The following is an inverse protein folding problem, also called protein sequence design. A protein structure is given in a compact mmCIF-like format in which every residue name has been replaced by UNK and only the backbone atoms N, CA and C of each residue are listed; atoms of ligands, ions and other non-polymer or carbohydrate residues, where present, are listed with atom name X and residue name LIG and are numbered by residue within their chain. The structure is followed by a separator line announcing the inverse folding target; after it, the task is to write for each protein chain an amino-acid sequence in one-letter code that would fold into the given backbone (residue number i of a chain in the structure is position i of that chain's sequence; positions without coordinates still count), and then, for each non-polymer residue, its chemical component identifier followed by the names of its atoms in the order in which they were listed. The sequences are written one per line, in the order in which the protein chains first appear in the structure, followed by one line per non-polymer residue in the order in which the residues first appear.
data_IF_750195586821
#
_entry.id   IF_750195586821
#
_cell.length_a   1.000
_cell.length_b   1.000
_cell.length_c   1.000
_cell.angle_alpha   90.00
_cell.angle_beta   90.00
_cell.angle_gamma   90.00
#
_symmetry.space_group_name_H-M   'P 1'
#
loop_
_entity.id
_entity.type
_entity.pdbx_description
1 polymer ?
#
# COMPACT_ATOMS: atom_id res chain seq x y z
N UNK A 1 10.12 -41.43 19.35
CA UNK A 1 10.44 -39.99 19.82
C UNK A 1 9.91 -38.72 18.49
N UNK A 2 9.05 -38.29 18.31
CA UNK A 2 8.76 -37.22 16.96
C UNK A 2 9.08 -35.75 17.06
N UNK A 3 9.89 -35.89 16.66
CA UNK A 3 10.33 -34.12 16.69
C UNK A 3 9.02 -32.88 15.99
N UNK A 4 8.02 -32.93 16.77
CA UNK A 4 7.04 -31.84 15.93
C UNK A 4 7.48 -30.79 15.66
N UNK A 5 7.89 -30.91 14.38
CA UNK A 5 8.33 -29.42 13.71
C UNK A 5 7.07 -28.20 14.00
N UNK A 6 7.28 -26.91 14.77
CA UNK A 6 6.81 -26.02 14.93
C UNK A 6 6.67 -25.18 14.24
N UNK A 7 5.48 -25.42 12.94
CA UNK A 7 5.03 -24.09 11.98
C UNK A 7 4.88 -23.03 12.92
N UNK A 8 6.20 -22.28 12.64
CA UNK A 8 6.32 -20.82 12.97
C UNK A 8 4.91 -20.22 11.96
N UNK A 9 3.68 -20.31 12.49
CA UNK A 9 2.37 -19.57 11.45
C UNK A 9 3.39 -18.26 11.74
N UNK A 10 3.48 -17.44 10.84
CA UNK A 10 3.45 -15.90 10.55
C UNK A 10 2.57 -15.81 10.95
N UNK A 11 1.93 -15.06 11.69
CA UNK A 11 0.78 -14.42 12.28
C UNK A 11 0.29 -13.17 11.01
N UNK A 12 -0.80 -13.07 10.41
CA UNK A 12 -0.94 -12.46 9.00
C UNK A 12 -0.77 -10.67 9.52
N UNK A 13 -0.67 -9.89 8.92
CA UNK A 13 -0.46 -8.25 9.26
C UNK A 13 -1.90 -8.01 9.25
N UNK A 14 -2.39 -6.84 9.85
CA UNK A 14 -3.88 -6.23 9.90
C UNK A 14 -3.57 -4.94 8.89
N UNK A 15 -3.82 -4.82 7.68
CA UNK A 15 -3.73 -3.35 6.48
C UNK A 15 -5.11 -3.20 6.23
N UNK A 16 -4.66 -1.84 6.42
CA UNK A 16 -5.91 -0.93 5.67
C UNK A 16 -5.57 -0.71 4.06
N UNK A 17 -6.35 -0.86 3.48
CA UNK A 17 -5.91 -0.20 1.88
C UNK A 17 -6.87 1.03 1.38
N UNK A 18 -6.52 1.92 1.27
CA UNK A 18 -7.08 3.08 0.98
C UNK A 18 -7.25 3.27 -0.73
N UNK A 19 -8.33 2.97 -1.39
CA UNK A 19 -8.27 3.13 -2.61
C UNK A 19 -9.03 1.78 -3.52
N UNK A 20 -9.69 1.36 -4.27
CA UNK A 20 -10.41 0.45 -4.51
C UNK A 20 -10.15 0.51 -6.18
N UNK A 21 -9.35 1.40 -6.57
CA UNK A 21 -9.20 1.17 -8.23
C UNK A 21 -8.25 0.04 -8.62
N UNK A 22 -8.05 0.16 -9.88
CA UNK A 22 -6.71 -1.01 -10.44
C UNK A 22 -5.78 -1.67 -9.55
N UNK A 23 -5.08 -0.57 -8.53
CA UNK A 23 -3.43 -1.04 -7.90
C UNK A 23 -4.22 -1.37 -6.79
N UNK A 24 -5.43 -0.67 -5.67
CA UNK A 24 -5.93 -1.58 -4.77
C UNK A 24 -6.16 -2.72 -4.78
N UNK A 25 -7.06 -3.15 -6.29
CA UNK A 25 -7.82 -4.33 -5.94
C UNK A 25 -6.54 -5.33 -6.03
N UNK A 26 -5.54 -5.16 -7.34
CA UNK A 26 -4.51 -5.81 -7.51
C UNK A 26 -3.86 -6.12 -5.68
N UNK A 27 -3.28 -4.92 -5.32
CA UNK A 27 -2.93 -5.14 -3.55
C UNK A 27 -3.60 -6.18 -2.45
N UNK A 28 -5.29 -5.80 -2.72
CA UNK A 28 -6.35 -6.82 -2.21
C UNK A 28 -5.50 -8.08 -2.52
N UNK A 29 -6.42 -8.67 -3.80
CA UNK A 29 -6.14 -9.95 -4.56
C UNK A 29 -4.56 -10.71 -4.04
N UNK A 30 -3.30 -9.55 -4.22
CA UNK A 30 -2.38 -10.57 -3.67
C UNK A 30 -2.27 -10.42 -2.02
N UNK A 31 -2.21 -9.79 -1.29
CA UNK A 31 -2.13 -9.50 0.49
C UNK A 31 -2.84 -10.33 1.19
N UNK A 32 -4.56 -10.52 0.52
CA UNK A 32 -5.10 -11.71 1.43
C UNK A 32 -4.74 -13.37 1.03
N UNK A 33 -3.88 -13.56 -0.20
CA UNK A 33 -3.59 -14.36 -0.46
C UNK A 33 -2.49 -15.24 0.14
N UNK A 34 -1.68 -13.97 0.56
CA UNK A 34 -0.04 -14.10 1.66
C UNK A 34 -0.99 -14.24 3.03
N UNK A 35 -2.45 -14.64 3.66
CA UNK A 35 -2.79 -14.53 4.94
C UNK A 35 -2.87 -13.25 5.48
N UNK A 36 -3.10 -12.49 5.26
CA UNK A 36 -3.48 -10.63 5.56
C UNK A 36 -4.34 -10.31 6.16
N UNK A 37 -5.16 -10.04 6.85
CA UNK A 37 -6.36 -9.59 7.45
C UNK A 37 -6.42 -8.34 6.61
N UNK A 38 -7.20 -8.13 5.37
CA UNK A 38 -7.57 -6.69 4.84
C UNK A 38 -8.72 -5.75 5.23
N UNK A 39 -8.71 -4.44 5.69
CA UNK A 39 -10.14 -3.67 5.08
C UNK A 39 -9.63 -2.73 4.35
N UNK A 40 -11.08 -2.78 2.67
CA UNK A 40 -10.56 -1.62 2.29
C UNK A 40 -11.07 -0.17 2.28
N UNK A 41 -10.54 1.04 2.30
CA UNK A 41 -11.88 1.66 2.05
C UNK A 41 -11.61 2.82 0.83
N UNK A 42 -12.78 2.88 0.57
CA UNK A 42 -13.37 4.02 -0.93
C UNK A 42 -14.66 4.91 -0.65
N UNK A 43 -14.32 5.92 -1.48
CA UNK A 43 -15.76 6.57 -0.88
C UNK A 43 -17.48 6.11 -1.90
N UNK A 44 -16.41 5.02 -3.32
CA UNK A 44 -17.39 4.15 -4.05
C UNK A 44 -18.34 3.03 -3.42
N UNK A 45 -19.04 3.14 -2.56
CA UNK A 45 -19.93 2.23 -2.08
C UNK A 45 -20.00 0.58 -2.91
N UNK A 46 -20.02 1.19 -4.50
CA UNK A 46 -20.08 -0.26 -5.35
C UNK A 46 -19.03 -1.26 -5.23
N UNK A 47 -17.67 0.14 -5.47
CA UNK A 47 -16.58 -0.23 -5.70
C UNK A 47 -16.33 -1.70 -4.13
N UNK A 48 -16.26 -0.73 -3.19
CA UNK A 48 -15.89 -1.27 -1.72
C UNK A 48 -16.84 -2.65 -1.76
N UNK A 49 -17.82 -3.14 -2.00
CA UNK A 49 -19.09 -3.50 -1.81
C UNK A 49 -18.49 -5.22 -3.11
N UNK A 50 -18.17 -4.86 -4.47
CA UNK A 50 -17.36 -5.39 -5.30
C UNK A 50 -16.25 -6.40 -4.59
N UNK A 51 -15.41 -5.45 -3.92
CA UNK A 51 -14.21 -6.04 -3.66
C UNK A 51 -13.95 -6.74 -2.74
N UNK A 52 -15.13 -6.24 -1.73
CA UNK A 52 -14.92 -7.26 -0.25
C UNK A 52 -15.77 -8.43 -0.51
N UNK A 53 -16.77 -8.56 -1.35
CA UNK A 53 -17.56 -9.67 -1.62
C UNK A 53 -16.43 -10.64 -2.13
N UNK A 54 -15.90 -10.03 -3.30
CA UNK A 54 -14.94 -11.03 -4.07
C UNK A 54 -14.00 -11.57 -3.39
N UNK A 55 -12.93 -11.37 -2.34
CA UNK A 55 -12.08 -11.43 -1.75
C UNK A 55 -12.12 -11.45 -0.20
N UNK A 56 -13.60 -11.66 0.27
CA UNK A 56 -13.68 -11.91 1.54
C UNK A 56 -13.03 -11.38 2.45
N UNK A 57 -12.92 -9.63 1.83
CA UNK A 57 -11.96 -8.77 3.20
C UNK A 57 -12.86 -7.70 3.68
N UNK A 58 -12.67 -7.06 4.72
CA UNK A 58 -14.07 -5.87 5.40
C UNK A 58 -13.49 -4.52 4.15
N UNK A 59 -14.99 -4.35 4.20
CA UNK A 59 -15.06 -3.10 3.37
C UNK A 59 -15.91 -1.98 4.38
N UNK A 60 -15.41 -0.82 4.24
CA UNK A 60 -15.49 0.41 4.73
C UNK A 60 -15.91 1.64 3.76
N UNK A 61 -17.24 2.15 3.43
CA UNK A 61 -17.81 3.22 2.65
C UNK A 61 -17.23 4.70 3.08
N UNK A 62 -15.91 5.44 2.52
CA UNK A 62 -15.73 7.02 2.98
C UNK A 62 -14.63 7.60 2.18
N UNK A 63 -14.76 8.56 3.06
CA UNK A 63 -13.30 9.12 3.14
C UNK A 63 -12.13 8.69 3.57
N UNK A 64 -11.21 8.38 2.74
CA UNK A 64 -9.72 7.52 3.70
C UNK A 64 -9.40 8.73 4.65
N UNK A 65 -9.40 9.77 4.40
CA UNK A 65 -8.54 10.84 5.53
C UNK A 65 -9.13 11.31 6.40
N UNK A 66 -10.57 10.87 6.79
CA UNK A 66 -11.24 11.06 8.00
C UNK A 66 -11.20 10.14 8.82
N UNK A 67 -10.96 10.79 10.03
CA UNK A 67 -10.74 10.21 11.46
C UNK A 67 -11.99 9.67 11.77
N UNK A 68 -12.76 9.44 11.55
CA UNK A 68 -14.49 8.74 11.77
C UNK A 68 -14.09 7.31 11.08
N UNK A 69 -13.66 7.40 9.97
CA UNK A 69 -13.88 6.44 8.62
C UNK A 69 -12.33 5.71 9.20
N UNK A 70 -11.43 5.93 9.34
CA UNK A 70 -9.89 5.18 9.70
C UNK A 70 -10.13 4.86 11.12
N UNK A 71 -11.22 5.39 12.27
CA UNK A 71 -11.43 4.30 13.08
C UNK A 71 -12.87 3.19 12.54
N UNK A 72 -13.53 3.45 11.87
CA UNK A 72 -14.49 2.64 11.44
C UNK A 72 -13.72 1.47 10.75
N UNK A 73 -12.67 1.42 9.78
CA UNK A 73 -11.59 0.75 9.42
C UNK A 73 -10.77 -0.26 10.15
N UNK A 74 -11.05 0.53 11.47
CA UNK A 74 -9.96 -0.24 12.35
C UNK A 74 -8.96 -0.22 12.69
N UNK A 75 -8.25 1.31 12.82
CA UNK A 75 -6.80 2.44 12.71
C UNK A 75 -6.22 1.89 13.70
N UNK A 76 -6.79 1.49 14.76
CA UNK A 76 -5.78 1.45 16.12
C UNK A 76 -5.66 0.37 16.36
N UNK A 77 -5.55 -0.62 15.38
CA UNK A 77 -5.60 -2.28 15.27
C UNK A 77 -4.41 -2.36 14.33
N UNK A 78 -4.18 -1.61 13.33
CA UNK A 78 -3.65 -1.68 12.31
C UNK A 78 -2.36 -1.37 12.11
N UNK A 79 -1.58 -2.83 11.18
CA UNK A 79 -0.09 -2.62 11.20
C UNK A 79 0.21 -1.74 10.08
N UNK A 80 -0.51 -1.58 9.16
CA UNK A 80 0.06 -1.13 7.86
C UNK A 80 -1.00 -0.19 7.11
N UNK A 81 -1.32 1.03 6.73
CA UNK A 81 -1.89 1.71 6.38
C UNK A 81 -1.29 2.05 4.55
N UNK A 82 -1.67 1.49 3.56
CA UNK A 82 -1.60 1.54 2.47
C UNK A 82 -2.58 2.58 1.28
N UNK A 83 -2.30 3.82 1.12
CA UNK A 83 -2.93 4.91 -0.01
C UNK A 83 -2.79 4.93 -1.37
N UNK A 84 -3.72 4.43 -2.13
CA UNK A 84 -3.66 4.22 -3.66
C UNK A 84 -4.38 4.70 -4.34
N UNK A 85 -5.23 5.68 -3.73
CA UNK A 85 -6.64 6.45 -4.88
C UNK A 85 -5.25 7.61 -5.80
N UNK A 86 -6.64 7.85 -6.84
CA UNK A 86 -6.25 8.64 -8.17
C UNK A 86 -5.34 10.46 -7.61
N UNK A 87 -5.56 10.59 -6.01
CA UNK A 87 -5.13 11.81 -5.59
C UNK A 87 -3.79 11.34 -5.10
N UNK A 88 -2.98 12.19 -5.04
CA UNK A 88 -1.89 12.09 -4.54
C UNK A 88 -1.34 12.77 -2.77
N UNK A 89 -2.10 13.82 -3.05
CA UNK A 89 -3.06 14.87 -1.93
C UNK A 89 -3.48 13.90 -0.89
N UNK A 90 -4.74 13.81 -1.29
CA UNK A 90 -5.29 12.55 -0.80
C UNK A 90 -4.45 11.09 0.05
N UNK A 91 -3.34 10.60 -0.71
CA UNK A 91 -2.40 9.88 -0.37
C UNK A 91 -1.58 10.24 0.87
N UNK A 92 -1.61 11.23 0.84
CA UNK A 92 -0.39 11.96 1.64
C UNK A 92 -1.45 12.04 2.87
N UNK A 93 -2.60 12.33 2.58
CA UNK A 93 -3.29 12.59 4.15
C UNK A 93 -3.89 11.86 4.61
N UNK A 94 -4.27 10.78 4.02
CA UNK A 94 -4.78 9.17 4.51
C UNK A 94 -3.44 8.81 5.20
N UNK A 95 -2.29 9.00 5.05
CA UNK A 95 -1.37 8.30 5.88
C UNK A 95 -1.25 9.39 6.91
N UNK A 96 -0.64 10.13 6.71
CA UNK A 96 -1.08 11.42 7.89
C UNK A 96 -1.67 11.01 9.18
N UNK A 97 -2.77 11.14 8.41
CA UNK A 97 -3.94 10.87 10.02
C UNK A 97 -3.75 9.47 10.41
N UNK A 98 -3.08 8.94 9.36
CA UNK A 98 -3.44 7.01 9.99
C UNK A 98 -1.86 6.99 11.27
N UNK A 99 -0.82 7.79 10.60
CA UNK A 99 0.58 8.14 11.72
C UNK A 99 0.11 8.71 12.65
N UNK A 100 -1.06 9.92 12.94
CA UNK A 100 -1.15 10.09 14.40
C UNK A 100 -2.43 9.34 15.05
N UNK A 101 -2.91 8.85 14.43
CA UNK A 101 -4.29 7.97 15.06
C UNK A 101 -3.85 6.79 15.30
N UNK A 102 -3.16 5.91 14.37
CA UNK A 102 -3.13 4.30 14.84
C UNK A 102 -1.47 4.38 14.79
N UNK A 103 -0.41 5.26 14.63
CA UNK A 103 0.84 5.24 14.59
C UNK A 103 1.23 3.65 13.98
N UNK A 104 0.51 3.35 13.18
CA UNK A 104 1.19 2.12 12.30
C UNK A 104 1.96 2.36 11.09
N UNK A 105 2.60 1.75 10.54
CA UNK A 105 3.10 2.18 8.98
C UNK A 105 2.43 2.43 8.01
N UNK A 106 2.86 3.29 7.01
CA UNK A 106 2.13 4.39 6.60
C UNK A 106 2.63 4.01 5.12
N UNK A 107 2.09 4.04 4.04
CA UNK A 107 2.88 4.20 2.50
C UNK A 107 1.60 4.51 1.60
N UNK A 108 2.64 5.55 1.27
CA UNK A 108 1.61 6.41 0.00
C UNK A 108 1.75 6.44 -1.67
N UNK A 109 1.28 6.28 -2.22
CA UNK A 109 1.41 6.51 -3.55
C UNK A 109 1.13 8.02 -4.23
N UNK A 110 2.33 8.22 -4.96
CA UNK A 110 2.76 9.87 -5.26
C UNK A 110 3.21 9.47 -6.93
N UNK A 111 2.46 10.07 -7.75
CA UNK A 111 2.85 10.36 -9.13
C UNK A 111 2.97 11.37 -9.71
N UNK A 112 2.43 12.87 -9.17
CA UNK A 112 3.12 13.86 -9.62
C UNK A 112 4.70 14.30 -9.53
N UNK A 113 4.98 14.72 -10.63
CA UNK A 113 6.84 14.70 -10.90
C UNK A 113 6.90 15.65 -9.10
N UNK A 114 6.37 16.72 -8.98
CA UNK A 114 6.45 17.75 -7.91
C UNK A 114 6.44 17.05 -6.63
N UNK A 115 5.97 16.22 -6.32
CA UNK A 115 6.15 15.56 -5.06
C UNK A 115 7.42 14.08 -5.51
N UNK A 116 6.99 13.79 -6.11
CA UNK A 116 8.38 13.00 -6.33
C UNK A 116 9.77 13.02 -6.48
N UNK A 117 10.33 14.66 -6.98
CA UNK A 117 11.34 15.48 -6.48
C UNK A 117 11.67 14.91 -4.99
N UNK A 118 10.84 15.32 -4.62
CA UNK A 118 10.64 15.87 -2.96
C UNK A 118 10.14 14.67 -1.95
N UNK A 119 10.43 13.47 -2.88
CA UNK A 119 9.61 12.41 -2.02
C UNK A 119 10.35 11.69 -0.12
N UNK A 120 11.78 11.94 -0.56
CA UNK A 120 12.62 11.56 0.66
C UNK A 120 11.94 13.00 1.75
N UNK A 121 11.64 14.09 1.15
CA UNK A 121 11.72 15.19 2.56
C UNK A 121 10.28 14.75 2.89
N UNK A 122 9.50 14.84 2.05
CA UNK A 122 8.06 14.18 2.46
C UNK A 122 7.62 13.10 3.25
N UNK A 123 8.12 11.76 3.16
CA UNK A 123 8.69 10.99 3.69
C UNK A 123 8.96 11.13 4.74
N UNK A 124 9.96 11.61 5.30
CA UNK A 124 10.98 12.15 6.36
C UNK A 124 9.67 12.82 7.33
N UNK A 125 9.33 14.19 7.01
CA UNK A 125 8.33 14.88 7.35
C UNK A 125 7.09 14.72 8.50
N UNK A 126 6.56 13.78 7.66
CA UNK A 126 5.51 13.25 7.46
C UNK A 126 5.44 11.67 8.30
N UNK A 127 6.24 11.38 8.34
CA UNK A 127 6.71 10.05 8.98
C UNK A 127 6.35 8.81 8.56
N UNK A 128 6.06 8.75 7.01
CA UNK A 128 5.66 7.38 6.09
C UNK A 128 6.63 6.58 6.13
N UNK A 129 6.85 5.03 6.23
CA UNK A 129 7.39 3.89 5.90
C UNK A 129 8.09 4.36 4.46
N UNK A 130 7.16 4.63 3.34
CA UNK A 130 7.82 4.44 2.10
C UNK A 130 6.33 5.51 1.05
N UNK A 131 7.00 6.26 0.02
CA UNK A 131 6.31 6.80 -1.05
C UNK A 131 6.60 6.14 -1.70
N UNK A 132 5.65 5.41 -3.15
CA UNK A 132 5.93 4.59 -4.00
C UNK A 132 5.51 5.53 -5.26
N UNK A 133 6.06 5.47 -6.40
CA UNK A 133 5.78 5.43 -7.88
C UNK A 133 5.67 4.51 -8.87
N UNK A 134 4.63 3.74 -8.85
CA UNK A 134 4.71 2.08 -9.97
C UNK A 134 4.80 2.98 -11.29
N UNK A 135 4.62 3.96 -11.73
CA UNK A 135 4.33 4.16 -13.25
C UNK A 135 6.40 4.44 -13.43
N UNK A 136 6.60 5.24 -12.48
CA UNK A 136 8.02 5.74 -12.39
C UNK A 136 9.05 4.51 -12.28
N UNK A 137 8.60 3.63 -11.44
CA UNK A 137 9.65 1.94 -11.40
C UNK A 137 9.77 1.61 -12.77
N UNK A 138 8.41 1.49 -13.29
CA UNK A 138 8.08 0.67 -14.22
C UNK A 138 8.76 1.28 -15.28
N UNK A 139 8.95 2.39 -15.46
CA UNK A 139 9.38 3.03 -16.68
C UNK A 139 11.44 3.01 -16.88
N UNK A 140 11.80 3.23 -15.72
CA UNK A 140 13.48 3.11 -15.11
C UNK A 140 13.59 1.90 -15.84
N UNK A 141 13.12 0.98 -14.98
CA UNK A 141 12.67 -0.38 -15.45
C UNK A 141 13.04 -0.78 -17.07
N UNK A 142 11.85 -0.45 -17.45
CA UNK A 142 12.14 -0.70 -19.30
C UNK A 142 13.15 0.44 -20.10
N UNK A 143 13.48 1.42 -19.33
CA UNK A 143 14.82 1.78 -19.36
C UNK A 143 16.67 1.33 -19.52
N UNK A 144 16.33 0.93 -18.41
CA UNK A 144 17.33 0.08 -18.24
C UNK A 144 17.69 -0.98 -19.39
N UNK A 145 16.22 -1.78 -19.66
CA UNK A 145 16.37 -2.95 -20.49
C UNK A 145 16.40 -2.48 -21.95
N UNK A 146 16.23 -1.69 -22.09
CA UNK A 146 16.24 -0.62 -23.58
C UNK A 146 18.17 -0.69 -23.67
N UNK A 147 18.97 0.25 -22.92
CA UNK A 147 20.46 0.45 -22.59
C UNK A 147 21.36 -0.73 -22.69
N UNK A 148 21.03 -1.70 -21.90
CA UNK A 148 21.23 -3.22 -22.41
C UNK A 148 20.56 -4.06 -23.33
N UNK A 149 21.19 -3.60 -24.85
CA UNK A 149 20.02 -4.61 -25.61
C UNK A 149 20.25 -6.21 -25.73
N UNK A 150 21.53 -6.64 -24.98
CA UNK A 150 21.53 -8.51 -25.09
C UNK A 150 21.32 -8.96 -23.93
N UNK A 151 21.01 -8.12 -22.96
CA UNK A 151 20.42 -8.49 -21.74
C UNK A 151 18.81 -8.89 -21.30
N UNK A 152 18.20 -9.99 -21.04
CA UNK A 152 16.88 -10.32 -21.43
C UNK A 152 16.42 -9.98 -19.69
N UNK A 153 17.49 -10.03 -19.05
CA UNK A 153 17.08 -9.75 -17.37
C UNK A 153 18.80 -9.10 -17.02
N UNK A 154 17.88 -7.80 -16.49
CA UNK A 154 19.22 -7.19 -15.29
C UNK A 154 18.74 -7.31 -13.73
N UNK A 155 19.37 -7.48 -13.44
CA UNK A 155 19.42 -8.24 -11.89
C UNK A 155 19.87 -7.00 -11.69
N UNK A 156 19.91 -5.62 -10.54
CA UNK A 156 20.68 -5.15 -10.01
C UNK A 156 21.27 -5.51 -8.95
N UNK A 157 22.78 -5.77 -8.69
CA UNK A 157 23.55 -6.00 -7.04
C UNK A 157 23.65 -5.16 -6.77
N UNK A 158 23.09 -4.90 -6.03
CA UNK A 158 23.94 -3.90 -4.79
C UNK A 158 23.92 -2.38 -5.01
N UNK A 159 22.79 -1.70 -4.47
CA UNK A 159 22.83 0.48 -4.47
C UNK A 159 23.45 0.61 -5.69
N UNK A 160 23.39 1.09 -6.77
CA UNK A 160 24.40 1.72 -7.43
C UNK A 160 25.37 2.29 -6.96
N UNK A 161 26.50 1.89 -7.21
CA UNK A 161 27.64 2.60 -7.03
C UNK A 161 28.39 2.73 -8.66
#
# INVERSE_FOLDING_TARGET
MGIRSRKNTVKGLQIIIVGCGKVGRTLVEQLSREGHDITIVDRDAEKVQTISSLYDVMGVTGNGASYSVQMDAGIENTDLLIAVTDSDELNLLCCTVAKRVGNCAAIARVRTPDYSIEAGYLRDKLGLAMIINPEMEASREIGRILYVPTALEVNSFAHGQ
#
